data_IF_229440921406
#
_entry.id   IF_229440921406
#
_cell.length_a   1.000
_cell.length_b   1.000
_cell.length_c   1.000
_cell.angle_alpha   90.00
_cell.angle_beta   90.00
_cell.angle_gamma   90.00
#
_symmetry.space_group_name_H-M   'P 1'
#
loop_
_entity.id
_entity.type
_entity.pdbx_description
1 polymer ?
#
# COMPACT_ATOMS: atom_id res chain seq x y z
N UNK A 1 13.45 28.84 25.35
CA UNK A 1 12.07 28.92 24.70
C UNK A 1 12.56 28.54 23.03
N UNK A 2 13.66 28.99 22.57
CA UNK A 2 14.87 29.33 21.46
C UNK A 2 15.49 27.90 21.41
N UNK A 3 15.31 26.97 22.58
CA UNK A 3 15.62 25.41 22.90
C UNK A 3 14.51 24.46 22.62
N UNK A 4 12.82 25.37 22.87
CA UNK A 4 11.92 24.47 22.41
C UNK A 4 11.70 23.84 20.71
N UNK A 5 11.92 24.81 20.27
CA UNK A 5 12.11 25.45 18.69
C UNK A 5 12.94 24.16 17.89
N UNK A 6 14.13 24.18 18.33
CA UNK A 6 15.06 23.09 17.95
C UNK A 6 14.84 21.76 17.97
N UNK A 7 14.16 21.60 19.05
CA UNK A 7 13.67 19.95 19.63
C UNK A 7 12.59 19.37 18.72
N UNK A 8 11.45 20.58 17.97
CA UNK A 8 10.19 20.72 17.26
C UNK A 8 11.27 20.59 15.81
N UNK A 9 12.13 20.99 15.29
CA UNK A 9 12.42 21.17 14.24
C UNK A 9 13.25 20.01 13.56
N UNK A 10 14.06 19.46 15.36
CA UNK A 10 14.87 18.02 14.86
C UNK A 10 13.90 16.95 14.86
N UNK A 11 12.47 17.05 14.73
CA UNK A 11 11.33 15.96 15.36
C UNK A 11 10.74 16.02 13.87
N UNK A 12 10.34 17.25 13.21
CA UNK A 12 10.14 17.31 12.14
C UNK A 12 10.84 16.90 10.83
N UNK A 13 12.32 16.94 11.14
CA UNK A 13 13.44 16.12 9.88
C UNK A 13 13.44 15.17 10.09
N UNK A 14 13.60 14.18 11.89
CA UNK A 14 13.85 12.53 11.93
C UNK A 14 12.47 12.20 11.16
N UNK A 15 11.47 12.56 11.55
CA UNK A 15 9.88 12.19 11.10
C UNK A 15 10.16 12.01 9.30
N UNK A 16 10.59 13.22 8.57
CA UNK A 16 11.12 13.42 7.05
C UNK A 16 11.24 12.09 6.95
N UNK A 17 12.81 11.97 7.24
CA UNK A 17 14.20 10.88 6.92
C UNK A 17 13.14 10.08 7.01
N UNK A 18 12.54 9.10 8.45
CA UNK A 18 12.11 8.23 8.79
C UNK A 18 10.83 7.77 7.78
N UNK A 19 9.98 8.92 7.16
CA UNK A 19 9.09 8.57 6.03
C UNK A 19 9.84 8.10 4.70
N UNK A 20 11.06 8.48 4.26
CA UNK A 20 11.75 8.46 3.40
C UNK A 20 12.21 7.35 2.90
N UNK A 21 12.92 6.94 4.69
CA UNK A 21 14.02 5.86 4.53
C UNK A 21 13.34 4.64 4.95
N UNK A 22 12.47 4.53 5.35
CA UNK A 22 11.81 3.42 6.20
C UNK A 22 10.60 3.00 5.34
N UNK A 23 9.26 4.00 5.69
CA UNK A 23 7.72 3.67 5.22
C UNK A 23 7.57 3.64 3.75
N UNK A 24 8.65 4.75 3.15
CA UNK A 24 8.24 4.79 1.48
C UNK A 24 9.12 4.42 1.13
N UNK A 25 10.62 3.58 1.39
CA UNK A 25 11.37 2.98 0.85
C UNK A 25 10.87 1.47 -0.31
N UNK A 26 11.82 1.61 -1.30
CA UNK A 26 10.85 1.39 -2.30
C UNK A 26 10.87 -0.02 -1.85
N UNK A 27 11.55 -0.70 -1.14
CA UNK A 27 11.11 -2.37 -0.93
C UNK A 27 9.65 -2.43 -0.09
N UNK A 28 9.85 -1.74 1.08
CA UNK A 28 8.45 -1.08 1.80
C UNK A 28 7.00 -1.27 1.02
N UNK A 29 7.14 -0.41 0.20
CA UNK A 29 6.50 -0.47 -1.27
C UNK A 29 6.27 -1.38 -2.02
N UNK A 30 7.27 -1.92 -2.62
CA UNK A 30 7.40 -3.38 -3.42
C UNK A 30 6.29 -4.33 -2.92
N UNK A 31 6.61 -4.45 -1.11
CA UNK A 31 5.94 -5.42 -0.76
C UNK A 31 4.45 -5.37 -0.33
N UNK A 32 3.84 -3.84 0.05
CA UNK A 32 2.58 -3.59 -0.09
C UNK A 32 2.07 -3.39 -1.18
N UNK A 33 2.57 -3.48 -2.53
CA UNK A 33 2.33 -3.68 -3.68
C UNK A 33 2.13 -4.92 -3.83
N UNK A 34 3.07 -6.04 -3.93
CA UNK A 34 2.58 -7.36 -4.14
C UNK A 34 1.45 -7.66 -3.45
N UNK A 35 1.26 -7.25 -1.84
CA UNK A 35 0.39 -7.39 -1.53
C UNK A 35 -0.91 -7.37 -1.63
N UNK A 36 -1.40 -5.98 -2.35
CA UNK A 36 -2.15 -5.64 -2.77
C UNK A 36 -2.90 -6.51 -3.91
N UNK A 37 -1.52 -7.17 -4.83
CA UNK A 37 -2.34 -7.83 -5.99
C UNK A 37 -2.31 -9.10 -5.71
N UNK A 38 -2.00 -10.02 -4.32
CA UNK A 38 -2.48 -10.63 -3.82
C UNK A 38 -3.33 -11.22 -3.61
N UNK A 39 -4.31 -9.79 -2.66
CA UNK A 39 -5.86 -10.06 -2.33
C UNK A 39 -6.61 -9.31 -3.12
N UNK A 40 -5.88 -8.44 -4.34
CA UNK A 40 -6.83 -8.46 -5.65
C UNK A 40 -7.72 -9.52 -6.24
N UNK A 41 -6.24 -10.14 -6.60
CA UNK A 41 -6.48 -11.54 -7.13
C UNK A 41 -7.59 -12.59 -6.31
N UNK A 42 -7.03 -13.09 -5.07
CA UNK A 42 -8.04 -13.53 -4.23
C UNK A 42 -9.44 -12.73 -3.68
N UNK A 43 -9.58 -11.78 -4.24
CA UNK A 43 -11.00 -11.11 -4.15
C UNK A 43 -11.61 -11.26 -5.75
N UNK A 44 -10.92 -11.50 -6.83
CA UNK A 44 -11.52 -11.87 -7.61
C UNK A 44 -11.98 -12.87 -7.62
N UNK A 45 -11.27 -13.78 -7.79
CA UNK A 45 -11.82 -15.58 -7.78
C UNK A 45 -12.57 -15.60 -6.61
N UNK A 46 -12.76 -14.66 -5.34
CA UNK A 46 -13.79 -14.69 -4.51
C UNK A 46 -15.37 -14.86 -4.93
N UNK A 47 -15.52 -13.53 -6.12
CA UNK A 47 -16.30 -13.40 -6.39
C UNK A 47 -17.24 -14.20 -7.64
N UNK A 48 -15.78 -14.08 -8.88
CA UNK A 48 -16.36 -15.25 -9.59
C UNK A 48 -16.74 -17.16 -8.96
N UNK A 49 -16.05 -17.28 -7.83
CA UNK A 49 -17.12 -18.75 -7.33
C UNK A 49 -18.14 -18.51 -7.08
N UNK A 50 -18.59 -16.76 -6.22
CA UNK A 50 -19.99 -16.70 -5.85
C UNK A 50 -20.81 -16.70 -6.84
N UNK A 51 -20.96 -16.44 -8.32
CA UNK A 51 -21.52 -16.11 -9.40
C UNK A 51 -21.86 -17.69 -9.96
N UNK A 52 -20.57 -18.37 -9.72
CA UNK A 52 -21.11 -19.34 -10.43
C UNK A 52 -21.48 -20.97 -9.75
N UNK A 53 -21.46 -20.18 -8.29
CA UNK A 53 -21.91 -21.79 -7.10
C UNK A 53 -20.98 -22.89 -7.28
N UNK A 54 -19.98 -22.71 -7.53
CA UNK A 54 -18.84 -23.62 -7.60
C UNK A 54 -18.35 -24.07 -5.91
N UNK A 55 -18.63 -25.49 -5.59
CA UNK A 55 -18.50 -25.74 -4.15
C UNK A 55 -17.05 -25.91 -4.47
N UNK A 56 -16.45 -26.41 -5.36
CA UNK A 56 -15.00 -26.41 -5.67
C UNK A 56 -14.13 -25.38 -5.87
N UNK A 57 -13.38 -25.12 -4.82
CA UNK A 57 -12.90 -23.86 -5.10
C UNK A 57 -13.12 -22.58 -4.13
N UNK A 58 -13.51 -22.89 -2.85
CA UNK A 58 -13.64 -22.01 -2.12
C UNK A 58 -12.49 -21.50 -1.55
N UNK A 59 -11.43 -20.40 -1.14
CA UNK A 59 -10.21 -20.09 -0.87
C UNK A 59 -10.54 -19.91 0.60
N UNK A 60 -9.34 -20.84 1.00
CA UNK A 60 -8.94 -20.89 2.31
C UNK A 60 -8.29 -19.62 3.32
N UNK A 61 -9.54 -19.22 4.19
CA UNK A 61 -9.30 -17.85 4.78
C UNK A 61 -9.92 -18.15 5.94
N UNK A 62 -9.53 -17.18 6.94
CA UNK A 62 -10.33 -17.25 8.41
C UNK A 62 -11.91 -15.87 8.01
N UNK A 63 -12.93 -16.47 8.92
CA UNK A 63 -14.04 -16.01 8.54
C UNK A 63 -14.25 -14.84 8.48
N UNK A 64 -13.35 -13.59 9.46
CA UNK A 64 -13.10 -12.32 9.51
C UNK A 64 -12.65 -11.86 7.64
N UNK A 65 -11.50 -12.57 7.42
CA UNK A 65 -11.19 -12.28 5.99
C UNK A 65 -12.18 -12.28 4.50
N UNK A 66 -12.46 -13.65 4.75
CA UNK A 66 -13.77 -13.97 3.95
C UNK A 66 -14.69 -13.02 3.67
N UNK A 67 -14.92 -12.59 5.12
CA UNK A 67 -16.28 -11.48 5.12
C UNK A 67 -15.83 -10.40 3.61
N UNK A 68 -14.74 -9.71 4.21
CA UNK A 68 -14.29 -8.78 2.98
C UNK A 68 -13.83 -9.11 1.54
N UNK A 69 -13.56 -10.69 1.19
CA UNK A 69 -13.27 -11.06 0.13
C UNK A 69 -14.42 -11.40 -0.84
N UNK A 70 -15.48 -11.84 0.13
CA UNK A 70 -16.92 -12.08 -0.42
C UNK A 70 -17.42 -11.16 -0.73
N UNK A 71 -17.82 -10.33 0.09
CA UNK A 71 -18.60 -8.93 -0.13
C UNK A 71 -18.01 -7.91 -0.48
N UNK A 72 -18.47 -7.11 -1.58
CA UNK A 72 -18.82 -5.88 -1.24
C UNK A 72 -18.95 -5.14 -0.14
N UNK A 73 -18.03 -4.59 0.90
CA UNK A 73 -18.19 -3.52 1.65
C UNK A 73 -17.98 -2.49 1.30
N UNK A 74 -18.80 -1.60 1.55
CA UNK A 74 -18.15 -0.01 1.56
C UNK A 74 -18.26 0.69 2.66
N UNK A 75 -17.79 2.25 2.87
CA UNK A 75 -17.41 3.18 4.38
C UNK A 75 -19.23 3.10 4.85
N UNK A 76 -20.22 2.95 3.72
CA UNK A 76 -21.52 2.69 4.48
C UNK A 76 -21.57 1.91 5.50
N UNK A 77 -21.65 0.88 4.81
CA UNK A 77 -21.67 -0.44 6.05
C UNK A 77 -21.22 -0.53 7.49
N UNK A 78 -20.25 0.42 7.69
CA UNK A 78 -19.83 0.61 9.04
C UNK A 78 -20.01 1.40 9.97
N UNK A 79 -21.66 0.86 10.60
CA UNK A 79 -22.33 1.62 11.41
C UNK A 79 -22.24 0.58 13.00
N UNK A 80 -22.59 1.52 13.83
CA UNK A 80 -22.14 0.91 15.57
C UNK A 80 -23.30 -0.14 15.00
N UNK A 81 -22.24 -1.42 15.80
CA UNK A 81 -22.89 -2.69 15.82
C UNK A 81 -23.11 -3.24 14.56
N UNK A 82 -22.26 -3.11 13.63
CA UNK A 82 -22.51 -3.35 12.18
C UNK A 82 -21.90 -4.45 12.01
N UNK A 83 -22.01 -5.83 11.36
CA UNK A 83 -21.55 -7.17 10.83
C UNK A 83 -20.07 -6.59 10.07
N UNK A 84 -20.08 -5.40 9.39
CA UNK A 84 -18.87 -4.94 9.00
C UNK A 84 -17.80 -4.44 9.88
N UNK A 85 -18.19 -4.00 10.68
CA UNK A 85 -17.76 -3.58 12.34
C UNK A 85 -16.60 -4.54 13.10
N UNK A 86 -17.76 -5.21 13.39
CA UNK A 86 -17.37 -6.41 14.15
C UNK A 86 -16.33 -7.58 13.55
N UNK A 87 -16.30 -8.09 12.30
CA UNK A 87 -15.45 -8.17 11.26
C UNK A 87 -14.03 -7.13 10.74
N UNK A 88 -14.09 -6.70 11.06
CA UNK A 88 -13.01 -5.65 10.95
C UNK A 88 -12.32 -5.80 12.41
N UNK A 89 -12.98 -5.39 13.00
CA UNK A 89 -11.96 -5.68 14.80
C UNK A 89 -11.85 -7.54 15.00
N UNK A 90 -12.30 -8.21 14.27
CA UNK A 90 -11.59 -9.49 14.31
C UNK A 90 -10.16 -9.59 13.48
N UNK A 91 -9.99 -9.07 11.87
CA UNK A 91 -9.16 -9.00 10.91
C UNK A 91 -8.08 -8.73 11.59
N UNK A 92 -6.92 -9.76 11.33
CA UNK A 92 -5.46 -9.04 11.56
C UNK A 92 -4.44 -9.69 10.87
N UNK A 93 -2.97 -9.24 11.26
CA UNK A 93 -1.87 -9.85 9.70
C UNK A 93 -1.87 -11.38 9.77
N UNK A 94 -2.40 -12.29 10.78
CA UNK A 94 -2.23 -13.35 11.36
C UNK A 94 -3.48 -13.95 10.42
N UNK A 95 -4.51 -13.19 9.82
CA UNK A 95 -5.50 -13.65 8.71
C UNK A 95 -5.32 -13.57 7.83
N UNK A 96 -4.50 -12.95 7.44
CA UNK A 96 -3.91 -12.16 5.52
C UNK A 96 -2.36 -13.75 5.44
N UNK A 97 -1.73 -13.56 6.22
CA UNK A 97 -0.71 -14.21 6.35
C UNK A 97 -0.89 -15.98 6.22
N UNK A 98 -1.61 -16.47 7.00
CA UNK A 98 -2.38 -17.82 6.75
C UNK A 98 -3.16 -18.07 5.77
N UNK A 99 -3.82 -17.34 5.06
CA UNK A 99 -4.48 -17.33 3.86
C UNK A 99 -3.37 -17.01 2.90
N UNK A 100 -2.36 -16.50 2.39
CA UNK A 100 -1.39 -16.12 1.83
C UNK A 100 -0.73 -17.19 1.72
N UNK A 101 0.44 -18.53 3.10
CA UNK A 101 0.43 -19.17 3.03
C UNK A 101 -0.58 -20.68 2.34
N UNK A 102 -1.45 -20.67 2.74
CA UNK A 102 -2.21 -21.81 1.87
C UNK A 102 -2.74 -21.25 0.77
N UNK A 103 -2.69 -20.12 -0.06
CA UNK A 103 -2.93 -19.90 -1.13
C UNK A 103 -1.63 -20.56 -2.34
N UNK A 104 -0.50 -20.85 -1.30
CA UNK A 104 1.06 -21.01 -2.72
C UNK A 104 0.38 -22.19 -3.28
N UNK A 105 -0.80 -23.49 -2.61
CA UNK A 105 -1.02 -24.29 -3.16
C UNK A 105 -2.18 -24.09 -4.18
N UNK A 106 -2.88 -22.86 -4.26
CA UNK A 106 -3.66 -22.57 -5.16
C UNK A 106 -3.58 -23.14 -6.80
N UNK A 107 -4.93 -23.59 -7.31
CA UNK A 107 -5.21 -24.01 -8.73
C UNK A 107 -4.93 -22.95 -9.23
N UNK A 108 -5.44 -21.74 -8.93
CA UNK A 108 -5.39 -20.26 -9.69
C UNK A 108 -3.15 -19.96 -9.97
N UNK A 109 -2.90 -20.25 -11.34
CA UNK A 109 -1.59 -20.13 -11.32
C UNK A 109 -1.15 -18.27 -11.08
N UNK A 110 -2.29 -17.42 -10.90
CA UNK A 110 -1.33 -15.83 -10.41
C UNK A 110 -1.23 -15.90 -8.77
N UNK A 111 -2.25 -16.33 -8.01
CA UNK A 111 -2.73 -16.55 -6.58
C UNK A 111 -1.34 -17.48 -6.17
N UNK A 112 -0.88 -18.46 -6.50
CA UNK A 112 0.15 -19.49 -6.39
C UNK A 112 1.30 -18.69 -6.38
N UNK A 113 1.92 -17.86 -7.72
CA UNK A 113 3.19 -17.38 -7.91
C UNK A 113 3.04 -16.86 -7.06
N UNK A 114 1.98 -15.38 -6.75
CA UNK A 114 2.13 -14.16 -6.03
C UNK A 114 2.53 -14.92 -4.67
N UNK A 115 1.58 -15.51 -3.62
CA UNK A 115 1.57 -16.11 -2.63
C UNK A 115 2.93 -16.93 -2.05
N UNK A 116 3.37 -17.25 -3.19
CA UNK A 116 4.79 -18.26 -2.84
C UNK A 116 6.11 -17.50 -3.08
N UNK A 117 6.02 -16.28 -4.16
CA UNK A 117 7.00 -15.47 -4.24
C UNK A 117 6.63 -14.72 -3.27
N UNK A 118 5.69 -14.21 -2.52
CA UNK A 118 5.75 -13.22 -1.63
C UNK A 118 6.12 -14.15 -0.15
N UNK A 119 5.91 -15.37 0.26
CA UNK A 119 6.44 -15.89 1.64
C UNK A 119 7.89 -16.26 1.61
N UNK A 120 8.75 -16.60 0.44
CA UNK A 120 9.71 -16.32 -0.11
C UNK A 120 10.48 -15.46 -0.31
N UNK A 121 9.84 -14.27 0.24
CA UNK A 121 10.64 -12.61 0.35
C UNK A 121 11.13 -12.13 -1.21
N UNK A 122 10.87 -13.04 -2.08
CA UNK A 122 10.89 -12.76 -3.63
C UNK A 122 9.94 -11.47 -4.50
N UNK A 123 10.03 -10.55 -3.60
CA UNK A 123 9.24 -9.42 -3.49
C UNK A 123 8.86 -8.93 -4.64
N UNK A 124 8.44 -7.84 -5.90
CA UNK A 124 8.17 -7.03 -6.45
C UNK A 124 9.85 -6.29 -6.81
N UNK A 125 10.19 -6.32 -7.92
CA UNK A 125 11.49 -5.14 -8.26
C UNK A 125 11.01 -4.11 -8.17
N UNK A 126 11.63 -2.83 -8.02
CA UNK A 126 10.80 -1.85 -8.08
C UNK A 126 12.05 -0.85 -8.81
N UNK A 127 11.53 -0.20 -10.04
CA UNK A 127 12.40 0.93 -10.76
C UNK A 127 11.77 1.61 -10.77
N UNK A 128 12.44 2.94 -10.68
CA UNK A 128 11.65 4.48 -10.70
C UNK A 128 11.18 4.94 -12.61
N UNK A 129 10.42 5.92 -12.34
CA UNK A 129 10.22 6.06 -13.78
C UNK A 129 9.98 7.55 -14.08
N UNK A 130 10.51 8.32 -14.79
CA UNK A 130 10.08 9.63 -15.39
C UNK A 130 9.15 10.24 -15.44
N UNK A 131 8.00 9.53 -15.67
CA UNK A 131 6.84 9.51 -16.58
C UNK A 131 6.06 8.56 -15.99
N UNK A 132 4.76 8.77 -16.20
CA UNK A 132 3.48 7.60 -16.32
C UNK A 132 4.06 6.98 -17.28
N UNK A 133 3.68 5.28 -17.54
CA UNK A 133 3.31 4.40 -18.79
C UNK A 133 2.32 4.67 -19.48
N UNK A 134 3.05 4.58 -20.79
CA UNK A 134 2.04 4.52 -21.88
C UNK A 134 1.20 3.32 -21.60
N UNK A 135 0.14 3.21 -22.40
CA UNK A 135 -0.76 2.07 -23.19
C UNK A 135 -0.34 1.09 -23.57
N UNK A 136 0.91 1.87 -24.41
CA UNK A 136 1.64 0.58 -25.29
C UNK A 136 2.76 -0.28 -24.41
N UNK A 137 3.62 0.45 -23.53
CA UNK A 137 3.93 -0.10 -22.81
C UNK A 137 3.32 -1.00 -21.44
N UNK A 138 2.14 -0.75 -20.74
CA UNK A 138 1.41 -1.53 -20.22
C UNK A 138 1.04 -2.76 -20.79
N UNK A 139 0.88 -2.70 -22.07
CA UNK A 139 0.06 -3.68 -22.78
C UNK A 139 1.38 -4.65 -23.29
N UNK A 140 2.46 -4.59 -23.89
CA UNK A 140 4.03 -4.70 -23.69
C UNK A 140 4.33 -5.83 -22.63
N UNK A 141 4.30 -5.10 -21.36
CA UNK A 141 4.32 -5.92 -20.03
C UNK A 141 3.22 -6.65 -19.85
N UNK A 142 2.34 -6.71 -20.06
CA UNK A 142 1.16 -7.90 -20.18
C UNK A 142 1.36 -8.87 -21.06
N UNK A 143 1.76 -8.63 -22.38
CA UNK A 143 2.40 -9.57 -23.36
C UNK A 143 3.50 -10.36 -23.09
N UNK A 144 4.53 -9.86 -22.44
CA UNK A 144 5.84 -10.62 -22.30
C UNK A 144 5.95 -11.08 -20.70
N UNK A 145 4.72 -10.67 -19.65
CA UNK A 145 4.15 -11.72 -18.77
C UNK A 145 3.12 -13.15 -18.96
N UNK A 146 2.24 -12.60 -20.00
CA UNK A 146 1.73 -13.89 -20.09
C UNK A 146 2.18 -15.07 -21.20
N UNK A 147 3.36 -14.88 -22.03
CA UNK A 147 4.52 -15.48 -22.20
C UNK A 147 5.42 -16.19 -21.69
N UNK A 148 5.58 -15.59 -21.11
CA UNK A 148 6.50 -15.97 -19.87
C UNK A 148 6.33 -16.95 -18.78
N UNK A 149 4.94 -16.59 -18.59
CA UNK A 149 4.35 -17.74 -17.00
C UNK A 149 3.00 -18.26 -17.63
N UNK A 150 2.47 -18.09 -19.07
CA UNK A 150 1.34 -18.92 -19.44
C UNK A 150 0.10 -18.38 -19.20
N UNK A 151 0.49 -17.14 -18.96
CA UNK A 151 -1.45 -17.11 -18.37
C UNK A 151 -1.89 -15.95 -19.49
N UNK A 152 -2.99 -15.46 -19.25
CA UNK A 152 -3.55 -14.22 -20.47
C UNK A 152 -2.97 -13.03 -20.43
N UNK A 153 -3.49 -12.14 -20.82
CA UNK A 153 -2.67 -11.05 -21.06
C UNK A 153 -3.67 -9.81 -19.91
N UNK A 154 -5.00 -10.24 -19.64
CA UNK A 154 -5.79 -10.10 -18.40
C UNK A 154 -4.68 -10.81 -16.89
N UNK A 155 -4.89 -11.87 -16.93
CA UNK A 155 -3.96 -12.47 -15.49
C UNK A 155 -2.69 -11.63 -15.33
N UNK A 156 -2.04 -11.19 -16.54
CA UNK A 156 -0.93 -10.71 -16.76
C UNK A 156 -0.54 -9.68 -15.53
N UNK A 157 -2.07 -8.63 -15.74
CA UNK A 157 -1.69 -7.47 -14.94
C UNK A 157 -1.50 -7.78 -13.72
N UNK A 158 -1.49 -8.56 -13.25
CA UNK A 158 -1.54 -9.17 -11.73
C UNK A 158 0.32 -9.04 -11.50
N UNK A 159 0.99 -9.03 -12.19
CA UNK A 159 2.47 -9.34 -12.51
C UNK A 159 3.33 -8.32 -12.33
N UNK A 160 2.88 -6.89 -11.97
CA UNK A 160 3.19 -5.86 -12.25
C UNK A 160 2.02 -4.47 -11.71
N UNK A 161 2.89 -3.64 -10.87
CA UNK A 161 1.82 -2.43 -10.88
C UNK A 161 2.67 -0.95 -11.10
N UNK A 162 2.25 0.28 -11.26
CA UNK A 162 2.88 1.58 -11.49
C UNK A 162 2.05 1.92 -9.92
N UNK A 163 3.12 2.84 -8.97
CA UNK A 163 2.79 3.39 -7.80
C UNK A 163 3.56 4.59 -7.98
N UNK A 164 2.71 5.92 -7.20
CA UNK A 164 3.44 6.63 -7.13
C UNK A 164 2.71 7.05 -5.26
N UNK A 165 4.55 7.23 -4.71
CA UNK A 165 4.62 7.72 -3.80
C UNK A 165 4.98 9.04 -3.47
N UNK A 166 4.13 9.73 -2.19
CA UNK A 166 4.00 10.91 -2.05
C UNK A 166 4.41 10.94 -0.66
N UNK A 167 4.76 11.96 0.15
CA UNK A 167 4.73 11.99 1.21
C UNK A 167 4.79 13.62 1.62
N UNK A 168 3.77 13.94 2.72
CA UNK A 168 3.18 15.46 3.39
C UNK A 168 4.14 14.98 5.11
N UNK A 169 5.06 15.92 5.16
CA UNK A 169 6.11 15.59 6.42
C UNK A 169 5.34 16.85 7.35
N UNK A 170 4.36 17.94 6.74
CA UNK A 170 3.71 18.85 7.74
C UNK A 170 3.29 20.30 6.66
N UNK A 171 1.95 19.70 7.37
CA UNK A 171 0.69 20.69 6.30
C UNK A 171 0.26 21.59 7.65
N UNK A 172 0.33 22.86 6.96
CA UNK A 172 -0.12 23.70 7.95
C UNK A 172 -1.64 24.05 8.11
N UNK A 173 -2.17 23.49 7.53
CA UNK A 173 -3.91 23.82 7.64
C UNK A 173 -4.22 22.44 8.09
N UNK A 174 -3.65 20.68 8.12
CA UNK A 174 -3.90 20.11 8.96
C UNK A 174 -3.09 19.59 10.22
N UNK A 175 -1.97 19.79 10.47
CA UNK A 175 -0.78 20.05 11.32
C UNK A 175 -0.48 21.11 12.06
N UNK A 176 -1.07 22.14 12.29
CA UNK A 176 -0.05 23.19 12.79
C UNK A 176 0.73 22.49 14.34
N UNK A 177 1.43 23.35 13.77
CA UNK A 177 2.37 23.39 15.42
C UNK A 177 2.42 24.98 15.61
N UNK A 178 2.38 25.61 17.20
CA UNK A 178 2.00 26.23 17.32
C UNK A 178 2.62 26.72 18.42
N UNK A 179 4.02 27.70 18.51
CA UNK A 179 4.73 28.10 19.56
C UNK A 179 4.86 29.21 20.01
N UNK A 180 3.65 28.88 21.90
CA UNK A 180 3.77 29.86 22.55
C UNK A 180 5.09 30.86 22.82
N UNK A 181 5.32 31.77 22.84
CA UNK A 181 6.16 32.95 23.35
C UNK A 181 5.81 33.32 24.81
N UNK A 182 7.07 33.93 25.41
CA UNK A 182 6.95 34.43 27.25
C UNK A 182 6.12 35.69 27.13
N UNK A 183 6.28 36.27 25.43
CA UNK A 183 5.25 37.72 25.96
C UNK A 183 3.90 37.14 25.36
N UNK A 184 3.53 36.46 24.96
CA UNK A 184 1.91 35.67 25.09
C UNK A 184 2.07 35.20 23.62
N UNK A 185 2.75 35.59 22.65
CA UNK A 185 2.23 35.05 21.23
C UNK A 185 2.45 33.89 21.13
N UNK A 186 1.83 34.12 19.74
CA UNK A 186 1.55 32.31 19.47
C UNK A 186 2.42 32.35 17.56
N UNK A 187 3.00 32.00 17.27
CA UNK A 187 3.20 31.55 15.85
C UNK A 187 3.43 30.23 15.33
N UNK A 188 2.84 29.83 14.41
CA UNK A 188 3.18 28.72 13.64
C UNK A 188 4.67 28.39 14.16
N UNK A 189 5.59 26.66 14.12
CA UNK A 189 6.61 26.54 13.68
C UNK A 189 7.33 26.85 12.40
N UNK A 190 6.40 27.24 11.31
CA UNK A 190 7.21 27.45 10.31
C UNK A 190 7.39 28.99 10.10
N UNK A 191 6.96 29.94 10.83
CA UNK A 191 6.98 31.42 10.78
C UNK A 191 8.18 31.65 12.03
N UNK A 192 8.31 30.52 12.76
CA UNK A 192 9.26 30.49 13.99
C UNK A 192 10.56 29.86 13.86
N UNK A 193 10.61 29.01 13.02
CA UNK A 193 12.08 28.04 12.74
C UNK A 193 12.90 29.65 12.15
N UNK A 194 14.24 29.25 12.55
CA UNK A 194 15.35 30.18 11.68
C UNK A 194 16.48 29.42 11.02
N UNK A 195 16.25 28.21 11.17
CA UNK A 195 17.58 27.15 10.65
C UNK A 195 16.47 26.17 9.84
N UNK A 196 15.43 25.79 9.46
CA UNK A 196 14.61 25.12 8.40
C UNK A 196 13.76 26.13 7.68
N UNK A 197 14.36 26.08 6.29
CA UNK A 197 13.23 26.28 5.08
C UNK A 197 12.01 25.25 5.14
N UNK A 198 11.36 25.65 5.84
CA UNK A 198 10.02 24.92 6.21
C UNK A 198 9.23 24.85 4.69
N UNK A 199 9.18 25.89 3.66
CA UNK A 199 8.86 26.13 2.48
C UNK A 199 9.52 24.44 1.49
N UNK A 200 10.69 23.95 2.06
CA UNK A 200 11.50 22.49 1.59
C UNK A 200 10.80 21.57 2.41
N UNK A 201 10.31 21.60 3.31
CA UNK A 201 9.37 20.46 4.07
C UNK A 201 7.76 20.32 3.76
N UNK A 202 7.27 21.52 3.32
CA UNK A 202 5.75 21.33 2.35
C UNK A 202 5.81 20.97 1.04
N UNK A 203 6.96 20.91 0.33
CA UNK A 203 7.23 20.39 -1.13
C UNK A 203 6.72 18.88 -0.59
N UNK A 204 6.09 18.55 -1.79
CA UNK A 204 5.58 17.00 -1.59
C UNK A 204 6.57 16.45 -2.78
N UNK A 205 7.80 15.70 -2.58
CA UNK A 205 8.28 15.15 -3.50
C UNK A 205 7.56 14.06 -4.42
N UNK A 206 7.40 14.22 -5.50
CA UNK A 206 6.91 13.04 -6.00
C UNK A 206 7.67 11.53 -6.85
N UNK A 207 7.37 10.61 -5.80
CA UNK A 207 8.48 9.31 -6.98
C UNK A 207 7.39 8.47 -7.53
N UNK A 208 7.65 8.19 -8.37
CA UNK A 208 6.84 6.99 -10.03
C UNK A 208 7.52 6.01 -9.64
N UNK A 209 6.82 4.38 -9.52
CA UNK A 209 7.76 3.35 -9.14
C UNK A 209 6.50 2.69 -10.48
N UNK A 210 7.64 1.50 -11.14
CA UNK A 210 6.84 0.30 -11.45
C UNK A 210 7.61 -0.48 -10.69
N UNK A 211 6.76 -1.62 -9.94
CA UNK A 211 7.13 -3.00 -9.11
C UNK A 211 6.66 -4.10 -10.13
N UNK A 212 7.66 -4.81 -10.29
CA UNK A 212 7.74 -6.11 -11.50
C UNK A 212 7.94 -7.35 -10.89
N UNK A 213 7.13 -8.46 -11.58
CA UNK A 213 7.48 -9.73 -10.29
C UNK A 213 8.60 -10.33 -11.10
N UNK A 214 9.14 -11.18 -10.07
CA UNK A 214 10.59 -11.62 -11.30
C UNK A 214 10.30 -12.78 -11.93
N UNK A 215 10.74 -12.69 -12.89
CA UNK A 215 11.06 -13.94 -14.01
C UNK A 215 12.18 -14.79 -13.70
#
# INVERSE_FOLDING_TARGET
QIKGIYSVEKFLVARRLMYWQVYLHKTSVAAEQHLIKILSRAKELARESREWRVESGELFCSPALRYFLYQNVTFADFGVHSEALEQYALLDDNDVLSAIKAWISSEDKVLSALSKSFINRQLFRGELLDAPLTDAQKKELNQTYAKALGLTEEEAQYMWSEHVSTSNTYSEKADSIDILYSDGRVRDIAEASEILDLESLTRKPIKRYIFKYRI
#
